data_IF_981144352471
#
_entry.id   IF_981144352471
#
_cell.length_a   1.000
_cell.length_b   1.000
_cell.length_c   1.000
_cell.angle_alpha   90.00
_cell.angle_beta   90.00
_cell.angle_gamma   90.00
#
_symmetry.space_group_name_H-M   'P 1'
#
loop_
_entity.id
_entity.type
_entity.pdbx_description
1 polymer ?
#
# COMPACT_ATOMS: atom_id res chain seq x y z
N UNK A 1 32.60 -65.40 -31.16
CA UNK A 1 32.96 -64.39 -31.32
C UNK A 1 31.58 -63.19 -32.18
N UNK A 2 31.39 -62.32 -31.84
CA UNK A 2 32.20 -61.12 -30.42
C UNK A 2 30.84 -60.52 -30.47
N UNK A 3 30.17 -59.95 -29.30
CA UNK A 3 29.84 -58.91 -28.75
C UNK A 3 29.38 -57.61 -29.93
N UNK A 4 28.15 -57.04 -30.22
CA UNK A 4 27.67 -55.84 -30.66
C UNK A 4 26.66 -55.91 -29.84
N UNK A 5 26.30 -54.92 -28.69
CA UNK A 5 26.00 -53.90 -28.53
C UNK A 5 24.42 -53.53 -28.67
N UNK A 6 23.94 -54.25 -27.55
CA UNK A 6 22.60 -53.29 -26.78
C UNK A 6 22.65 -52.13 -25.90
N UNK A 7 23.01 -51.24 -27.16
CA UNK A 7 23.26 -49.91 -26.61
C UNK A 7 22.22 -48.74 -27.66
N UNK A 8 21.11 -48.98 -27.79
CA UNK A 8 20.30 -48.32 -28.57
C UNK A 8 18.96 -48.21 -27.85
N UNK A 9 18.42 -48.56 -26.81
CA UNK A 9 16.96 -48.25 -26.05
C UNK A 9 17.18 -47.93 -24.65
N UNK A 10 18.38 -46.93 -24.72
CA UNK A 10 18.62 -46.10 -23.04
C UNK A 10 18.31 -44.75 -23.45
N UNK A 11 18.37 -44.21 -24.56
CA UNK A 11 18.71 -42.56 -24.99
C UNK A 11 17.58 -41.72 -25.26
N UNK A 12 16.29 -42.39 -25.26
CA UNK A 12 14.58 -41.69 -25.45
C UNK A 12 13.94 -41.60 -23.76
N UNK A 13 14.42 -41.85 -22.82
CA UNK A 13 13.37 -41.55 -22.08
C UNK A 13 14.25 -40.14 -20.92
N UNK A 14 15.32 -39.51 -21.44
CA UNK A 14 15.96 -38.37 -21.18
C UNK A 14 15.52 -36.61 -21.50
N UNK A 15 14.01 -36.98 -22.03
CA UNK A 15 13.39 -35.56 -22.23
C UNK A 15 12.80 -34.45 -21.31
N UNK A 16 13.64 -34.61 -20.27
CA UNK A 16 13.86 -32.79 -19.92
C UNK A 16 12.62 -32.81 -19.71
N UNK A 17 12.23 -32.97 -18.43
CA UNK A 17 11.29 -32.45 -17.85
C UNK A 17 11.36 -30.81 -17.52
N UNK A 18 11.71 -29.98 -18.22
CA UNK A 18 12.13 -28.79 -17.90
C UNK A 18 10.70 -28.14 -17.29
N UNK A 19 10.62 -28.35 -15.89
CA UNK A 19 10.22 -27.21 -14.70
C UNK A 19 11.10 -25.83 -15.13
N UNK A 20 10.11 -25.32 -15.81
CA UNK A 20 10.29 -23.85 -15.82
C UNK A 20 9.39 -23.34 -14.45
N UNK A 21 10.09 -23.27 -14.05
CA UNK A 21 9.21 -22.62 -12.53
C UNK A 21 9.36 -21.25 -13.37
N UNK A 22 8.29 -20.53 -13.87
CA UNK A 22 8.35 -19.44 -14.10
C UNK A 22 7.43 -18.73 -12.52
N UNK A 23 9.12 -18.69 -12.39
CA UNK A 23 9.33 -17.32 -10.86
C UNK A 23 8.03 -16.24 -11.80
N UNK A 24 7.00 -15.95 -11.23
CA UNK A 24 5.88 -14.88 -11.31
C UNK A 24 6.70 -14.09 -11.05
N UNK A 25 7.17 -13.14 -11.67
CA UNK A 25 8.11 -12.05 -10.76
C UNK A 25 7.13 -11.68 -10.15
N UNK A 26 6.61 -11.12 -8.97
CA UNK A 26 5.50 -10.79 -7.87
C UNK A 26 5.79 -8.89 -8.28
N UNK A 27 4.89 -7.92 -8.53
CA UNK A 27 5.13 -6.92 -9.01
C UNK A 27 3.83 -6.55 -8.28
N UNK A 28 3.93 -4.88 -7.84
CA UNK A 28 3.06 -4.69 -7.22
C UNK A 28 1.99 -4.24 -7.60
N UNK A 29 1.21 -4.39 -8.77
CA UNK A 29 -0.12 -4.32 -9.35
C UNK A 29 -0.37 -6.59 -9.47
N UNK A 30 0.20 -6.89 -9.22
CA UNK A 30 -0.30 -8.63 -8.92
C UNK A 30 -0.28 -8.21 -7.30
N UNK A 31 0.23 -7.71 -6.67
CA UNK A 31 -0.44 -7.77 -4.98
C UNK A 31 -1.66 -6.98 -4.91
N UNK A 32 -1.62 -5.67 -5.73
CA UNK A 32 -2.88 -5.02 -5.08
C UNK A 32 -3.94 -5.88 -6.17
N UNK A 33 -3.56 -6.41 -7.27
CA UNK A 33 -5.11 -7.33 -8.03
C UNK A 33 -5.55 -8.73 -7.25
N UNK A 34 -4.79 -9.35 -6.69
CA UNK A 34 -5.11 -10.27 -5.38
C UNK A 34 -6.02 -9.40 -4.17
N UNK A 35 -5.38 -8.47 -3.81
CA UNK A 35 -6.50 -7.83 -2.62
C UNK A 35 -7.40 -7.17 -3.05
N UNK A 36 -7.56 -6.72 -4.48
CA UNK A 36 -8.75 -6.67 -5.53
C UNK A 36 -9.75 -8.12 -5.50
N UNK A 37 -9.07 -8.34 -5.97
CA UNK A 37 -9.90 -10.02 -5.59
C UNK A 37 -10.55 -10.73 -4.74
N UNK A 38 -10.01 -10.11 -3.59
CA UNK A 38 -10.42 -10.83 -2.48
C UNK A 38 -11.49 -10.21 -1.67
N UNK A 39 -11.21 -8.41 -1.92
CA UNK A 39 -12.13 -7.51 -1.75
C UNK A 39 -13.65 -7.80 -2.42
N UNK A 40 -13.73 -7.81 -3.76
CA UNK A 40 -14.59 -8.14 -4.47
C UNK A 40 -15.27 -9.59 -4.12
N UNK A 41 -14.61 -10.55 -3.95
CA UNK A 41 -15.14 -11.84 -3.38
C UNK A 41 -16.13 -11.16 -1.97
N UNK A 42 -15.49 -10.68 -1.06
CA UNK A 42 -16.17 -10.30 0.13
C UNK A 42 -17.15 -9.16 -0.47
N UNK A 43 -17.20 -8.52 -0.98
CA UNK A 43 -18.34 -7.46 -1.47
C UNK A 43 -18.66 -6.36 -0.49
N UNK A 44 -16.92 -6.25 -0.10
CA UNK A 44 -16.77 -4.82 0.99
C UNK A 44 -16.47 -3.78 -0.06
N UNK A 45 -17.55 -2.52 0.09
CA UNK A 45 -16.74 -1.39 -0.80
C UNK A 45 -16.20 -0.17 0.33
N UNK A 46 -15.61 -1.19 1.61
CA UNK A 46 -14.86 0.07 2.61
C UNK A 46 -13.69 0.95 1.71
N UNK A 47 -13.14 1.43 3.21
CA UNK A 47 -11.81 2.66 2.84
C UNK A 47 -10.51 1.56 2.19
N UNK A 48 -10.57 0.20 2.59
CA UNK A 48 -9.37 -0.66 1.84
C UNK A 48 -9.61 -0.84 0.40
N UNK A 49 -11.04 -0.84 -0.05
CA UNK A 49 -11.17 -1.15 -1.53
C UNK A 49 -11.43 0.36 -2.58
N UNK A 50 -11.18 1.86 -1.47
CA UNK A 50 -10.70 2.98 -1.94
C UNK A 50 -9.60 2.90 -2.15
N UNK A 51 -8.35 2.71 -1.01
CA UNK A 51 -6.94 2.69 -1.11
C UNK A 51 -6.55 1.99 -2.57
N UNK A 52 -7.22 0.14 -2.34
CA UNK A 52 -7.05 -0.31 -3.53
C UNK A 52 -7.31 0.14 -4.74
N UNK A 53 -8.21 0.78 -5.61
CA UNK A 53 -8.68 1.11 -6.47
C UNK A 53 -7.74 2.36 -6.52
N UNK A 54 -7.32 2.95 -6.06
CA UNK A 54 -6.34 4.39 -6.25
C UNK A 54 -5.27 3.67 -6.53
N UNK A 55 -4.35 3.23 -5.63
CA UNK A 55 -3.29 2.77 -5.77
C UNK A 55 -2.92 1.30 -7.66
N UNK A 56 -4.28 0.60 -8.13
CA UNK A 56 -4.22 0.01 -9.39
C UNK A 56 -4.47 1.30 -10.06
N UNK A 57 -5.03 2.57 -10.22
CA UNK A 57 -5.33 3.66 -11.27
C UNK A 57 -3.83 3.92 -11.41
N UNK A 58 -3.10 4.32 -10.12
CA UNK A 58 -1.83 5.47 -9.93
C UNK A 58 -0.51 4.30 -10.60
N UNK A 59 -0.98 3.03 -10.25
CA UNK A 59 0.57 2.50 -10.51
C UNK A 59 0.76 1.47 -12.26
N UNK A 60 -0.64 1.35 -12.49
CA UNK A 60 -1.22 1.20 -13.97
C UNK A 60 -0.82 2.23 -15.00
N UNK A 61 -0.71 3.45 -14.31
CA UNK A 61 -0.54 4.45 -15.29
C UNK A 61 1.04 5.19 -15.42
N UNK A 62 2.28 4.24 -14.44
CA UNK A 62 3.67 4.12 -14.50
C UNK A 62 4.35 3.04 -14.59
N UNK A 63 4.66 2.08 -15.61
CA UNK A 63 4.48 1.06 -16.21
C UNK A 63 6.42 1.20 -15.92
N UNK A 64 7.13 1.92 -16.09
CA UNK A 64 8.69 2.46 -15.85
C UNK A 64 8.71 2.68 -14.24
N UNK A 65 7.91 2.33 -13.19
CA UNK A 65 8.29 3.04 -11.95
C UNK A 65 7.67 1.28 -11.14
N UNK A 66 8.79 0.71 -10.41
CA UNK A 66 8.33 -0.04 -9.39
C UNK A 66 8.92 -0.37 -8.22
N UNK A 67 8.18 -0.39 -7.06
CA UNK A 67 8.42 -0.70 -5.53
C UNK A 67 9.42 -1.51 -5.84
N UNK A 68 10.89 -1.52 -5.28
CA UNK A 68 12.35 -2.06 -4.48
C UNK A 68 11.77 -3.49 -3.86
N UNK A 69 12.41 -4.51 -4.64
CA UNK A 69 11.78 -5.61 -4.21
C UNK A 69 11.87 -5.78 -3.06
N UNK A 70 12.68 -5.93 -2.00
CA UNK A 70 13.12 -5.25 -0.75
C UNK A 70 11.88 -4.67 0.49
N UNK A 71 11.16 -4.39 -0.56
CA UNK A 71 9.77 -3.80 0.07
C UNK A 71 8.49 -4.57 -0.06
N UNK A 72 8.48 -5.20 -1.25
CA UNK A 72 7.64 -5.60 -2.00
C UNK A 72 7.34 -6.56 -0.62
N UNK A 73 8.09 -7.34 -0.62
CA UNK A 73 7.57 -8.41 0.53
C UNK A 73 6.99 -8.31 1.80
N UNK A 74 7.45 -7.19 2.40
CA UNK A 74 7.17 -6.70 3.59
C UNK A 74 5.59 -5.94 3.19
N UNK A 75 5.20 -5.07 2.28
CA UNK A 75 4.01 -4.85 1.92
C UNK A 75 3.05 -5.79 1.86
N UNK A 76 3.16 -6.99 0.66
CA UNK A 76 2.37 -8.17 -0.20
C UNK A 76 2.45 -9.27 1.00
N UNK A 77 3.02 -9.52 2.05
CA UNK A 77 2.86 -11.02 2.73
C UNK A 77 2.65 -10.15 4.51
N UNK A 78 2.55 -9.11 4.22
CA UNK A 78 2.56 -9.37 5.47
C UNK A 78 0.92 -9.05 6.30
N UNK A 79 0.48 -9.38 7.12
CA UNK A 79 -0.60 -10.10 7.75
C UNK A 79 -1.58 -9.03 8.57
N UNK A 80 -0.97 -7.84 8.91
CA UNK A 80 -1.15 -6.42 9.89
C UNK A 80 -1.96 -5.47 8.71
N UNK A 81 -1.73 -5.29 8.01
CA UNK A 81 -2.25 -4.54 7.14
C UNK A 81 -2.59 -5.39 5.70
N UNK A 82 -3.69 -4.63 4.95
CA UNK A 82 -3.95 -5.07 3.62
C UNK A 82 -2.65 -4.67 2.77
N UNK A 83 -2.72 -4.95 1.36
CA UNK A 83 -1.57 -4.17 0.81
C UNK A 83 -1.70 -3.27 0.57
N UNK A 84 -2.55 -2.53 0.07
CA UNK A 84 -2.89 -1.10 -0.07
C UNK A 84 -2.98 -0.19 1.01
N UNK A 85 -2.86 -1.03 2.64
CA UNK A 85 -2.84 0.16 3.47
C UNK A 85 -1.25 -0.17 3.38
N UNK A 86 -0.66 -1.33 3.01
CA UNK A 86 0.82 -1.17 3.63
C UNK A 86 1.37 -0.26 2.87
N UNK A 87 1.74 -0.62 1.42
CA UNK A 87 1.82 0.60 0.36
C UNK A 87 2.20 1.87 0.91
N UNK A 88 0.56 2.53 1.49
CA UNK A 88 0.43 3.79 1.60
C UNK A 88 1.66 3.99 3.14
N UNK A 89 1.47 3.01 3.90
CA UNK A 89 2.66 3.44 5.24
C UNK A 89 4.14 3.28 4.84
N UNK A 90 4.46 2.39 3.54
CA UNK A 90 5.86 2.53 3.24
C UNK A 90 5.97 3.76 2.45
N UNK A 91 5.12 4.34 1.73
CA UNK A 91 5.19 5.61 1.00
C UNK A 91 5.81 6.46 1.54
N UNK A 92 4.57 6.70 3.04
CA UNK A 92 4.86 7.71 3.77
C UNK A 92 5.88 7.58 4.37
N UNK A 93 6.63 6.60 4.86
CA UNK A 93 7.95 6.43 5.54
C UNK A 93 9.39 6.32 4.84
N UNK A 94 9.14 5.72 3.53
CA UNK A 94 10.21 6.10 2.38
C UNK A 94 10.15 6.74 1.31
N UNK A 95 9.33 7.54 0.78
CA UNK A 95 8.94 8.52 0.04
C UNK A 95 9.82 7.69 -1.29
N UNK A 96 10.71 8.51 -1.93
CA UNK A 96 11.35 8.37 -3.43
C UNK A 96 12.42 7.33 -3.30
N UNK A 97 12.24 6.83 -1.88
CA UNK A 97 13.53 5.91 -1.79
C UNK A 97 12.57 4.06 -1.86
N UNK A 98 11.38 4.11 -1.77
CA UNK A 98 10.15 3.01 -2.02
C UNK A 98 10.91 2.20 -3.45
N UNK A 99 10.74 3.10 -4.28
CA UNK A 99 10.54 2.89 -5.64
C UNK A 99 12.30 3.03 -6.47
N UNK A 100 12.00 1.84 -7.45
CA UNK A 100 12.88 2.03 -8.79
C UNK A 100 12.49 2.66 -10.04
N UNK A 101 13.41 3.76 -10.67
CA UNK A 101 12.56 3.70 -12.19
C UNK A 101 13.87 2.74 -13.12
N UNK A 102 12.81 1.96 -13.81
CA UNK A 102 13.58 1.14 -15.15
C UNK A 102 13.70 2.26 -16.31
N UNK A 103 14.90 2.30 -16.95
CA UNK A 103 15.25 3.44 -17.80
C UNK A 103 15.41 2.01 -19.33
N UNK A 104 14.85 1.99 -20.39
CA UNK A 104 15.39 1.72 -21.46
C UNK A 104 16.46 2.45 -22.14
N UNK A 105 17.53 1.43 -22.40
CA UNK A 105 19.11 1.89 -23.26
C UNK A 105 18.56 2.40 -24.32
N UNK A 106 18.65 3.75 -24.36
CA UNK A 106 18.30 4.79 -25.21
C UNK A 106 17.12 6.22 -24.96
N UNK A 107 16.60 5.89 -23.55
CA UNK A 107 15.98 6.93 -23.17
C UNK A 107 16.29 7.59 -21.86
N UNK A 108 17.79 7.97 -22.06
CA UNK A 108 18.20 8.71 -21.10
C UNK A 108 17.83 9.98 -20.37
N UNK A 109 17.12 10.85 -21.66
CA UNK A 109 16.85 11.78 -21.15
C UNK A 109 15.23 11.77 -21.06
N UNK A 110 14.74 10.77 -20.80
CA UNK A 110 13.37 10.58 -20.64
C UNK A 110 13.59 10.48 -18.41
N UNK A 111 14.72 10.02 -17.92
CA UNK A 111 14.53 10.03 -16.93
C UNK A 111 14.26 10.91 -15.91
N UNK A 112 14.55 12.34 -16.08
CA UNK A 112 13.97 13.49 -15.37
C UNK A 112 12.11 13.71 -15.34
N UNK A 113 11.78 12.68 -15.93
CA UNK A 113 10.24 13.33 -16.47
C UNK A 113 9.46 12.16 -15.76
N UNK A 114 10.18 11.08 -15.72
CA UNK A 114 9.83 9.85 -14.68
C UNK A 114 10.35 10.43 -13.45
N UNK A 115 11.54 10.82 -13.19
CA UNK A 115 11.27 10.97 -11.57
C UNK A 115 10.50 12.02 -11.19
N UNK A 116 10.35 13.11 -12.19
CA UNK A 116 9.15 14.10 -11.71
C UNK A 116 7.79 13.68 -11.56
N UNK A 117 7.41 12.69 -11.84
CA UNK A 117 6.40 11.98 -12.15
C UNK A 117 5.98 11.24 -11.08
N UNK A 118 7.21 10.75 -10.84
CA UNK A 118 7.29 10.07 -9.10
C UNK A 118 7.35 10.41 -7.77
N UNK A 119 7.78 11.56 -7.33
CA UNK A 119 8.25 12.73 -6.65
C UNK A 119 6.37 13.37 -7.04
N UNK A 120 5.55 13.67 -7.55
CA UNK A 120 4.34 14.20 -7.78
C UNK A 120 3.23 13.21 -7.07
N UNK A 121 3.61 12.25 -7.54
CA UNK A 121 2.55 10.19 -6.49
C UNK A 121 3.66 10.33 -5.52
N UNK A 122 4.47 10.38 -4.86
CA UNK A 122 4.92 10.69 -3.39
C UNK A 122 4.28 11.77 -2.54
N UNK A 123 4.39 12.70 -3.17
CA UNK A 123 3.74 13.87 -2.57
C UNK A 123 2.70 13.86 -2.47
N UNK A 124 1.88 13.54 -3.28
CA UNK A 124 0.71 13.58 -2.92
C UNK A 124 0.09 11.92 -1.26
N UNK A 125 1.22 11.40 -1.55
CA UNK A 125 0.83 10.01 -0.37
C UNK A 125 0.22 10.51 0.78
N UNK A 126 0.91 11.90 0.97
CA UNK A 126 -0.35 12.60 2.80
C UNK A 126 -1.50 12.60 2.38
N UNK A 127 -1.64 13.24 1.08
CA UNK A 127 -3.36 13.57 0.78
C UNK A 127 -4.07 12.10 0.97
N UNK A 128 -3.51 11.26 0.03
CA UNK A 128 -4.27 10.24 0.07
C UNK A 128 -4.29 9.65 1.31
N UNK A 129 -3.66 9.57 2.25
CA UNK A 129 -3.60 9.38 3.76
C UNK A 129 -4.79 9.90 4.37
N UNK A 130 -4.98 11.41 3.88
CA UNK A 130 -6.62 12.03 4.45
C UNK A 130 -7.31 11.39 4.08
N UNK A 131 -7.49 11.62 2.76
CA UNK A 131 -8.58 10.55 2.31
C UNK A 131 -8.91 9.21 2.36
N UNK A 132 -7.85 8.40 2.83
CA UNK A 132 -8.40 7.38 3.27
C UNK A 132 -9.08 7.45 4.79
N UNK A 133 -8.46 7.89 6.14
CA UNK A 133 -8.62 8.68 7.08
C UNK A 133 -10.31 8.99 7.00
N UNK A 134 -10.93 9.92 5.86
CA UNK A 134 -12.22 10.31 6.12
C UNK A 134 -12.60 9.46 5.18
N UNK A 135 -12.39 8.41 4.74
CA UNK A 135 -13.13 7.28 4.53
C UNK A 135 -12.88 6.65 6.05
N UNK A 136 -12.47 6.23 6.50
CA UNK A 136 -12.35 5.18 8.16
C UNK A 136 -13.51 6.16 9.00
N UNK A 137 -13.49 7.06 9.21
CA UNK A 137 -14.38 8.30 9.93
C UNK A 137 -15.93 8.23 9.58
N UNK A 138 -16.50 8.16 8.26
CA UNK A 138 -17.55 7.32 7.57
C UNK A 138 -18.07 6.16 8.13
N UNK A 139 -17.38 5.65 8.62
CA UNK A 139 -17.49 3.90 9.37
C UNK A 139 -17.60 4.21 11.04
N UNK A 140 -17.18 5.37 11.37
CA UNK A 140 -17.60 5.96 12.68
C UNK A 140 -18.50 6.32 12.95
N UNK A 141 -19.24 6.76 14.43
CA UNK A 141 -20.05 7.22 14.75
C UNK A 141 -19.76 8.69 15.01
N UNK A 142 -19.06 8.90 14.94
CA UNK A 142 -18.59 10.62 15.34
C UNK A 142 -17.60 10.89 14.47
N UNK A 143 -17.34 11.86 14.26
CA UNK A 143 -16.46 12.23 13.32
C UNK A 143 -15.01 12.64 13.85
N UNK A 144 -15.08 12.99 15.22
CA UNK A 144 -14.05 13.59 16.16
C UNK A 144 -13.21 12.18 16.44
N UNK A 145 -14.21 11.10 16.52
CA UNK A 145 -13.42 10.12 17.60
C UNK A 145 -12.01 9.19 17.13
N UNK A 146 -12.02 9.18 15.50
CA UNK A 146 -10.74 8.59 15.23
C UNK A 146 -9.45 9.75 15.75
N UNK A 147 -9.33 11.03 15.61
CA UNK A 147 -8.80 11.88 16.19
C UNK A 147 -8.22 12.03 18.08
N UNK A 148 -9.19 11.35 18.73
CA UNK A 148 -9.05 11.42 20.03
C UNK A 148 -8.97 9.95 20.60
N UNK A 149 -9.03 8.87 19.62
CA UNK A 149 -8.21 8.06 20.02
C UNK A 149 -6.38 7.83 18.98
N UNK A 150 -6.75 8.34 18.06
CA UNK A 150 -5.22 8.74 17.43
C UNK A 150 -4.92 10.00 17.24
N UNK A 151 -4.13 10.49 18.94
CA UNK A 151 -3.92 12.27 18.65
C UNK A 151 -2.74 12.71 17.33
N UNK A 152 -2.10 11.60 17.36
CA UNK A 152 -0.80 11.85 15.80
C UNK A 152 -1.50 12.33 14.62
N UNK A 153 -2.88 11.49 14.49
CA UNK A 153 -4.02 12.23 13.61
C UNK A 153 -3.95 13.63 13.55
N UNK A 154 -4.57 14.66 14.74
CA UNK A 154 -4.98 15.87 15.25
C UNK A 154 -3.39 16.54 14.54
N UNK A 155 -2.35 15.70 15.10
CA UNK A 155 -0.98 16.50 14.39
C UNK A 155 -0.79 17.00 13.48
N UNK A 156 -1.22 16.04 12.46
CA UNK A 156 -0.95 15.68 11.13
C UNK A 156 -1.85 16.82 10.32
N UNK A 157 -3.30 16.04 11.30
CA UNK A 157 -4.43 17.27 10.25
C UNK A 157 -4.13 19.14 9.94
N UNK A 158 -3.85 19.36 11.54
CA UNK A 158 -3.79 20.62 11.85
C UNK A 158 -2.67 21.34 11.04
N UNK A 159 -1.68 20.66 11.08
CA UNK A 159 -0.51 21.10 9.67
C UNK A 159 -0.89 20.84 8.36
N UNK A 160 -1.39 20.00 8.28
CA UNK A 160 -1.89 19.60 6.26
C UNK A 160 -2.52 20.71 6.36
N UNK A 161 -3.94 21.18 7.13
CA UNK A 161 -4.81 22.64 7.33
C UNK A 161 -3.53 23.84 6.62
N UNK A 162 -2.54 24.20 7.63
CA UNK A 162 -1.80 25.05 7.82
C UNK A 162 -1.33 24.91 6.57
N UNK A 163 -0.89 23.89 6.24
CA UNK A 163 -0.10 24.03 4.62
C UNK A 163 -0.43 24.00 3.52
N UNK A 164 -1.85 23.80 3.24
CA UNK A 164 -2.70 24.24 2.65
C UNK A 164 -2.41 25.38 1.49
N UNK A 165 -1.62 26.57 2.37
CA UNK A 165 -1.52 27.77 2.08
C UNK A 165 -0.49 28.11 1.09
N UNK A 166 0.67 27.35 1.14
CA UNK A 166 1.81 27.66 0.64
C UNK A 166 2.96 26.51 0.60
N UNK A 167 2.78 25.16 1.17
CA UNK A 167 4.15 24.08 1.69
C UNK A 167 4.33 23.30 1.22
N UNK A 168 5.12 22.33 0.31
CA UNK A 168 5.21 21.21 -0.35
C UNK A 168 4.74 20.05 1.10
N UNK A 169 3.72 19.51 0.44
CA UNK A 169 2.70 18.19 1.60
C UNK A 169 4.48 17.25 1.79
N UNK A 170 5.33 16.58 1.19
CA UNK A 170 6.40 16.16 1.61
C UNK A 170 6.96 16.16 3.16
N UNK A 171 6.95 17.57 3.45
CA UNK A 171 7.00 18.03 4.56
C UNK A 171 6.40 17.70 5.98
N UNK A 172 5.23 17.27 5.58
CA UNK A 172 4.23 17.28 6.61
C UNK A 172 4.62 15.53 7.43
N UNK A 173 5.11 14.36 6.69
CA UNK A 173 5.07 13.51 7.41
C UNK A 173 6.71 13.03 7.61
N UNK A 174 7.34 13.99 7.42
CA UNK A 174 8.67 13.52 7.84
C UNK A 174 9.33 13.22 9.25
N UNK A 175 8.06 13.42 10.27
CA UNK A 175 8.17 12.31 11.24
C UNK A 175 7.93 11.07 11.46
N UNK A 176 8.80 10.46 10.80
CA UNK A 176 8.63 8.85 10.40
C UNK A 176 8.01 8.27 11.95
N UNK A 177 8.65 8.57 13.34
CA UNK A 177 8.01 8.06 14.36
C UNK A 177 6.48 8.41 14.71
N UNK A 178 6.27 9.05 14.75
CA UNK A 178 4.50 9.78 14.56
C UNK A 178 3.72 8.86 13.65
N UNK A 179 4.51 8.75 12.36
CA UNK A 179 3.69 7.77 10.93
C UNK A 179 3.80 6.29 11.61
N UNK A 180 4.94 5.92 11.89
CA UNK A 180 4.92 4.55 12.77
C UNK A 180 3.83 4.61 13.76
N UNK A 181 3.92 4.90 14.48
CA UNK A 181 2.94 5.56 15.75
C UNK A 181 1.49 5.34 15.58
N UNK A 182 1.08 6.22 14.51
CA UNK A 182 -0.66 6.64 14.44
C UNK A 182 -0.50 4.88 13.55
N UNK A 183 0.18 4.37 12.58
CA UNK A 183 -0.36 2.55 11.99
C UNK A 183 0.39 1.98 13.12
N UNK A 184 0.63 2.00 14.12
CA UNK A 184 0.65 0.98 14.68
C UNK A 184 -0.67 0.67 15.54
N UNK A 185 -1.11 2.01 15.63
CA UNK A 185 -2.83 2.60 16.38
C UNK A 185 -3.58 1.94 15.65
N UNK A 186 -3.38 2.24 13.96
CA UNK A 186 -4.27 1.50 13.17
C UNK A 186 -4.95 0.17 13.14
N UNK A 187 -3.67 -0.41 13.60
CA UNK A 187 -3.83 -2.35 13.77
C UNK A 187 -5.06 -2.93 14.30
N UNK A 188 -4.96 -1.77 15.09
CA UNK A 188 -6.65 -1.73 16.31
C UNK A 188 -7.57 -1.51 15.79
N UNK A 189 -7.95 -0.96 14.40
CA UNK A 189 -9.28 -0.26 14.13
C UNK A 189 -10.29 -0.58 14.69
N UNK A 190 -10.44 -1.86 15.02
CA UNK A 190 -12.03 -2.57 15.35
C UNK A 190 -12.12 -2.46 16.59
N UNK A 191 -11.40 -2.29 17.76
CA UNK A 191 -10.85 -1.50 19.26
C UNK A 191 -11.43 -0.51 19.45
N UNK A 192 -10.87 0.79 18.30
CA UNK A 192 -11.13 1.78 18.40
C UNK A 192 -12.81 2.31 17.59
N UNK A 193 -13.30 1.75 16.67
CA UNK A 193 -14.54 1.41 16.23
C UNK A 193 -15.38 0.88 17.41
N UNK A 194 -15.33 0.40 18.47
CA UNK A 194 -16.07 -0.04 19.61
C UNK A 194 -16.14 0.77 20.83
N UNK A 195 -14.68 1.42 20.99
CA UNK A 195 -15.06 2.52 21.85
C UNK A 195 -15.39 3.75 21.30
N UNK A 196 -15.51 4.09 20.36
CA UNK A 196 -16.12 5.31 19.62
C UNK A 196 -17.83 5.02 19.51
N UNK A 197 -18.13 3.92 19.72
CA UNK A 197 -19.49 3.48 19.85
C UNK A 197 -19.65 3.72 21.36
N UNK A 198 -19.16 3.37 22.15
CA UNK A 198 -19.30 3.55 23.80
C UNK A 198 -19.47 4.65 23.77
N UNK A 199 -18.18 5.82 23.76
CA UNK A 199 -18.55 7.23 23.72
C UNK A 199 -19.69 8.01 23.52
N UNK A 200 -20.02 7.39 22.02
CA UNK A 200 -21.20 8.04 21.81
C UNK A 200 -22.73 8.08 22.06
N UNK A 201 -22.39 6.81 22.39
CA UNK A 201 -23.60 6.11 23.65
C UNK A 201 -23.70 7.17 24.89
N UNK A 202 -23.10 6.97 25.59
CA UNK A 202 -22.85 7.85 26.77
C UNK A 202 -23.30 9.23 26.80
N UNK A 203 -22.24 9.79 25.77
CA UNK A 203 -22.67 11.03 25.16
C UNK A 203 -23.95 11.43 24.81
N UNK A 204 -24.67 10.21 23.88
CA UNK A 204 -25.99 10.64 23.74
C UNK A 204 -26.83 10.52 25.75
N UNK A 205 -26.94 9.45 26.15
CA UNK A 205 -27.19 9.58 27.39
C UNK A 205 -27.41 10.83 28.60
N UNK A 206 -25.90 11.14 28.49
CA UNK A 206 -26.08 12.78 29.34
C UNK A 206 -26.07 13.85 28.51
N UNK A 207 -27.05 13.82 27.17
CA UNK A 207 -27.93 14.85 26.31
C UNK A 207 -28.61 14.92 27.13
N UNK A 208 -29.44 13.80 26.94
CA UNK A 208 -30.93 13.68 27.34
C UNK A 208 -31.03 13.38 28.57
N UNK A 209 -30.45 13.50 30.08
CA UNK A 209 -31.00 13.45 31.64
C UNK A 209 -30.98 15.01 31.89
#
# INVERSE_FOLDING_TARGET
MAHYIKICTVFILFSVVSNVNAATVKNMLHCLGKEELFIHKAKNDGPIYFLNQLFINELSSFNDVEVKQKYLDAICNQREFAPSLALLHHMLLYGKDLYQIRILSGEEGLWAYKNSQLEDMVNRGPHIFFLYLAHLQKLLPTHDCLSQEIPEITYFMERYYYLESDFPTDKLMKDKSRVESMFEKLKNLDRIIKKCEASAKKRYEEKHR
#
